data_IF_010958383837
#
_entry.id   IF_010958383837
#
_cell.length_a   1.000
_cell.length_b   1.000
_cell.length_c   1.000
_cell.angle_alpha   90.00
_cell.angle_beta   90.00
_cell.angle_gamma   90.00
#
_symmetry.space_group_name_H-M   'P 1'
#
loop_
_entity.id
_entity.type
_entity.pdbx_description
1 polymer ?
#
# COMPACT_ATOMS: atom_id res chain seq x y z
N UNK A 1 2.17 12.04 -9.53
CA UNK A 1 1.45 12.73 -8.66
C UNK A 1 -0.20 12.08 -8.68
N UNK A 2 -0.48 10.95 -7.67
CA UNK A 2 -2.00 10.84 -7.27
C UNK A 2 -3.05 10.98 -6.86
N UNK A 3 -4.02 10.33 -7.71
CA UNK A 3 -5.23 11.32 -7.37
C UNK A 3 -6.05 10.79 -6.13
N UNK A 4 -6.40 12.17 -5.89
CA UNK A 4 -7.29 11.74 -4.38
C UNK A 4 -8.24 10.46 -4.67
N UNK A 5 -8.93 10.47 -5.82
CA UNK A 5 -10.05 10.10 -6.21
C UNK A 5 -9.28 8.05 -6.07
N UNK A 6 -8.17 8.08 -6.98
CA UNK A 6 -7.13 6.77 -7.35
C UNK A 6 -7.08 5.98 -5.61
N UNK A 7 -6.74 7.40 -4.71
CA UNK A 7 -5.89 6.87 -3.76
C UNK A 7 -6.91 6.43 -2.68
N UNK A 8 -8.15 7.05 -2.96
CA UNK A 8 -9.44 6.27 -1.92
C UNK A 8 -10.09 5.30 -2.90
N UNK A 9 -9.76 4.56 -4.55
CA UNK A 9 -10.45 3.49 -5.08
C UNK A 9 -9.26 2.40 -4.31
N UNK A 10 -8.26 2.68 -3.71
CA UNK A 10 -6.77 1.49 -4.12
C UNK A 10 -7.36 1.35 -2.41
N UNK A 11 -7.34 2.55 -1.40
CA UNK A 11 -7.74 1.90 0.22
C UNK A 11 -8.46 0.69 0.39
N UNK A 12 -8.25 0.12 1.65
CA UNK A 12 -8.97 -0.67 1.87
C UNK A 12 -10.22 -0.72 2.73
N UNK A 13 -11.09 0.46 2.37
CA UNK A 13 -12.24 0.57 2.58
C UNK A 13 -13.56 -0.53 2.58
N UNK A 14 -14.33 -0.30 3.77
CA UNK A 14 -15.39 -1.47 3.78
C UNK A 14 -16.49 -0.57 2.41
N UNK A 15 -17.63 -1.59 2.12
CA UNK A 15 -18.03 -1.07 1.03
C UNK A 15 -19.65 0.04 1.58
N UNK A 16 -19.78 -0.31 2.73
CA UNK A 16 -20.47 1.09 3.54
C UNK A 16 -19.76 2.42 3.71
N UNK A 17 -18.66 2.05 4.16
CA UNK A 17 -17.61 3.33 3.72
C UNK A 17 -17.47 3.80 2.47
N UNK A 18 -17.05 3.19 1.72
CA UNK A 18 -17.31 3.43 0.43
C UNK A 18 -18.17 4.18 -0.09
N UNK A 19 -19.79 3.59 -0.33
CA UNK A 19 -20.64 4.16 -0.26
C UNK A 19 -20.88 5.26 -0.15
N UNK A 20 -20.50 5.75 1.56
CA UNK A 20 -21.01 7.24 1.68
C UNK A 20 -19.53 7.91 1.42
N UNK A 21 -18.43 7.23 1.07
CA UNK A 21 -17.34 8.42 0.33
C UNK A 21 -18.47 8.86 -1.29
N UNK A 22 -18.72 7.93 -1.78
CA UNK A 22 -18.59 7.77 -3.20
C UNK A 22 -19.99 8.97 -3.43
N UNK A 23 -20.72 8.77 -2.37
CA UNK A 23 -22.12 9.96 -2.38
C UNK A 23 -22.17 10.97 -1.87
N UNK A 24 -20.80 11.16 -1.03
CA UNK A 24 -19.92 12.69 -0.63
C UNK A 24 -19.64 13.80 -0.96
N UNK A 25 -18.31 12.81 -2.10
CA UNK A 25 -17.06 13.75 -2.17
C UNK A 25 -16.87 14.73 -3.15
N UNK A 26 -17.81 15.14 -3.63
CA UNK A 26 -17.89 16.54 -4.42
C UNK A 26 -18.46 17.53 -2.99
N UNK A 27 -18.90 16.86 -2.17
CA UNK A 27 -19.36 18.40 -0.84
C UNK A 27 -18.08 18.16 0.04
N UNK A 28 -17.03 17.30 -0.33
CA UNK A 28 -16.08 17.54 0.69
C UNK A 28 -15.36 18.47 1.01
N UNK A 29 -14.85 19.49 1.83
CA UNK A 29 -14.19 20.46 1.67
C UNK A 29 -12.56 20.04 1.75
N UNK A 30 -11.57 20.67 1.21
CA UNK A 30 -9.96 20.57 1.39
C UNK A 30 -9.67 19.94 2.22
N UNK A 31 -9.99 20.43 3.68
CA UNK A 31 -9.13 19.29 4.95
C UNK A 31 -9.99 18.37 5.30
N UNK A 32 -10.94 18.61 4.96
CA UNK A 32 -11.61 16.86 4.80
C UNK A 32 -11.05 15.40 3.31
N UNK A 33 -10.85 16.06 2.45
CA UNK A 33 -10.04 15.72 1.71
C UNK A 33 -8.44 15.24 2.02
N UNK A 34 -7.84 16.05 2.75
CA UNK A 34 -6.46 16.12 3.27
C UNK A 34 -6.72 14.89 4.72
N UNK A 35 -7.77 14.82 5.21
CA UNK A 35 -7.68 14.03 6.40
C UNK A 35 -8.12 12.46 5.45
N UNK A 36 -8.70 12.32 4.62
CA UNK A 36 -9.20 11.23 3.86
C UNK A 36 -8.01 10.83 3.29
N UNK A 37 -7.16 11.23 2.95
CA UNK A 37 -5.87 11.08 2.28
C UNK A 37 -4.82 10.58 3.16
N UNK A 38 -4.88 11.15 3.90
CA UNK A 38 -3.89 10.70 5.56
C UNK A 38 -4.41 9.23 5.69
N UNK A 39 -5.64 8.97 5.91
CA UNK A 39 -6.34 7.82 6.38
C UNK A 39 -5.93 6.89 5.46
N UNK A 40 -6.49 7.04 4.14
CA UNK A 40 -6.76 5.87 3.11
C UNK A 40 -4.55 5.82 2.96
N UNK A 41 -3.96 6.39 3.12
CA UNK A 41 -2.26 6.39 2.86
C UNK A 41 -1.88 5.64 4.09
N UNK A 42 -2.25 5.84 5.70
CA UNK A 42 -2.00 5.04 6.75
C UNK A 42 -2.50 3.59 6.35
N UNK A 43 -3.78 3.41 5.54
CA UNK A 43 -4.36 1.99 5.64
C UNK A 43 -3.70 1.27 4.73
N UNK A 44 -3.35 1.94 3.57
CA UNK A 44 -2.32 1.09 2.53
C UNK A 44 -1.22 0.99 2.76
N UNK A 45 -0.73 1.73 3.44
CA UNK A 45 0.79 1.01 4.36
C UNK A 45 0.47 0.31 5.63
N UNK A 46 -0.05 0.05 6.50
CA UNK A 46 -0.59 -1.12 7.02
C UNK A 46 -1.05 -2.18 6.46
N UNK A 47 -2.02 -2.27 5.17
CA UNK A 47 -2.18 -3.46 4.49
C UNK A 47 -1.01 -4.02 3.81
N UNK A 48 -0.34 -3.10 3.16
CA UNK A 48 1.18 -3.02 2.31
C UNK A 48 2.14 -3.79 3.50
N UNK A 49 2.26 -3.41 5.01
CA UNK A 49 3.29 -4.37 5.57
C UNK A 49 2.77 -5.56 6.35
N UNK A 50 1.57 -5.18 6.69
CA UNK A 50 0.86 -6.80 6.43
C UNK A 50 0.96 -7.88 5.42
N UNK A 51 0.99 -7.47 4.20
CA UNK A 51 1.40 -8.64 3.28
C UNK A 51 2.72 -8.84 3.01
N UNK A 52 3.66 -7.76 3.11
CA UNK A 52 5.15 -7.82 3.26
C UNK A 52 5.27 -8.97 4.25
N UNK A 53 5.51 -9.06 5.09
CA UNK A 53 5.43 -9.65 6.74
C UNK A 53 5.22 -11.08 6.06
N UNK A 54 3.50 -11.38 5.42
CA UNK A 54 3.12 -12.56 5.24
C UNK A 54 3.80 -13.21 4.17
N UNK A 55 4.06 -12.51 3.17
CA UNK A 55 4.63 -13.12 1.95
C UNK A 55 6.14 -13.68 2.36
N UNK A 56 6.63 -12.69 3.28
CA UNK A 56 8.05 -13.34 4.02
C UNK A 56 8.47 -14.19 4.86
N UNK A 57 7.21 -14.63 5.55
CA UNK A 57 6.71 -15.42 6.20
C UNK A 57 6.39 -16.91 5.52
N UNK A 58 5.48 -16.85 4.18
CA UNK A 58 5.35 -18.00 3.44
C UNK A 58 6.55 -18.29 3.23
N UNK A 59 7.68 -17.62 2.63
CA UNK A 59 8.44 -17.81 2.09
C UNK A 59 9.46 -18.44 2.83
N UNK A 60 9.81 -18.07 3.78
CA UNK A 60 11.12 -18.94 4.95
C UNK A 60 9.86 -20.15 5.18
N UNK A 61 9.15 -20.37 5.25
CA UNK A 61 8.46 -21.40 5.56
C UNK A 61 8.86 -22.56 4.40
N UNK A 62 8.87 -22.15 2.97
CA UNK A 62 9.20 -23.18 2.13
C UNK A 62 10.82 -23.76 1.91
N UNK A 63 11.33 -21.95 2.50
CA UNK A 63 13.23 -22.51 2.78
C UNK A 63 13.06 -23.89 4.01
N UNK A 64 12.27 -23.24 5.25
CA UNK A 64 12.64 -24.70 5.97
C UNK A 64 12.06 -25.62 5.58
N UNK A 65 10.86 -25.80 4.72
CA UNK A 65 10.71 -27.42 3.94
C UNK A 65 11.52 -27.90 3.19
N UNK A 66 12.46 -27.05 2.94
CA UNK A 66 13.06 -27.65 1.71
C UNK A 66 12.75 -27.57 0.48
N UNK A 67 11.50 -26.50 0.15
CA UNK A 67 10.88 -26.57 -1.13
C UNK A 67 11.80 -25.43 -2.05
N UNK A 68 12.52 -24.64 -1.43
CA UNK A 68 13.81 -23.95 -1.81
C UNK A 68 14.61 -23.64 -1.00
N UNK A 69 15.96 -22.95 -1.39
CA UNK A 69 16.82 -22.37 -0.76
C UNK A 69 16.43 -20.98 -0.54
N UNK A 70 17.34 -20.93 1.01
CA UNK A 70 17.22 -19.44 1.37
C UNK A 70 18.02 -18.30 0.33
N UNK A 71 17.41 -17.17 0.24
CA UNK A 71 18.06 -16.00 -0.36
C UNK A 71 18.18 -14.89 0.37
N UNK A 72 19.33 -14.06 0.85
CA UNK A 72 19.17 -12.81 1.88
C UNK A 72 18.41 -11.85 1.16
N UNK A 73 18.13 -11.74 -0.21
CA UNK A 73 17.50 -10.91 -0.37
C UNK A 73 16.18 -10.69 -0.94
N UNK A 74 15.52 -12.05 -0.47
CA UNK A 74 14.31 -12.71 -0.27
C UNK A 74 12.92 -11.57 -0.19
N UNK A 75 13.07 -10.86 1.04
CA UNK A 75 12.47 -9.88 1.72
C UNK A 75 12.72 -8.74 0.43
N UNK A 76 13.46 -7.97 -0.05
CA UNK A 76 13.74 -7.07 -0.81
C UNK A 76 13.03 -7.56 -2.57
N UNK A 77 12.93 -8.44 -2.72
CA UNK A 77 12.14 -9.27 -4.00
C UNK A 77 11.19 -9.02 -3.37
N UNK A 78 10.22 -9.88 -2.43
CA UNK A 78 8.90 -8.96 -2.27
C UNK A 78 8.63 -7.73 -2.14
N UNK A 79 9.54 -6.99 -1.34
CA UNK A 79 8.92 -5.44 -1.35
C UNK A 79 9.13 -4.71 -2.67
N UNK A 80 9.83 -5.12 -3.30
CA UNK A 80 9.98 -4.59 -5.01
C UNK A 80 9.10 -4.94 -5.67
N UNK A 81 8.13 -6.39 -5.73
CA UNK A 81 6.99 -6.88 -6.53
C UNK A 81 5.82 -6.18 -5.63
N UNK A 82 5.59 -5.95 -4.21
CA UNK A 82 4.09 -5.37 -3.60
C UNK A 82 4.52 -3.59 -4.05
N UNK A 83 5.20 -3.15 -4.13
CA UNK A 83 5.48 -2.04 -4.66
C UNK A 83 5.37 -1.26 -5.71
N UNK A 84 5.62 -2.28 -6.84
CA UNK A 84 5.13 -2.49 -8.25
C UNK A 84 3.79 -2.83 -7.95
N UNK A 85 3.18 -3.92 -7.82
CA UNK A 85 1.54 -3.93 -7.65
C UNK A 85 0.91 -2.47 -7.03
N UNK A 86 1.50 -2.17 -6.10
CA UNK A 86 0.79 -1.09 -5.28
C UNK A 86 0.41 0.05 -6.39
N UNK A 87 2.03 0.15 -7.02
CA UNK A 87 1.80 1.44 -8.27
C UNK A 87 0.96 1.09 -9.01
N UNK A 88 0.80 -0.12 -9.92
CA UNK A 88 -0.15 -0.05 -10.70
C UNK A 88 -1.58 0.05 -10.74
N UNK A 89 -1.69 -0.58 -8.92
CA UNK A 89 -3.39 -0.33 -8.07
C UNK A 89 -3.15 1.45 -8.36
N UNK A 90 -2.07 2.11 -8.57
CA UNK A 90 -2.28 3.78 -8.19
C UNK A 90 -2.12 4.45 -9.21
N UNK A 91 -2.31 3.74 -10.58
CA UNK A 91 -2.51 4.41 -12.08
C UNK A 91 -1.25 4.91 -11.94
N UNK A 92 0.32 4.78 -11.51
CA UNK A 92 1.25 5.17 -12.04
C UNK A 92 1.94 3.89 -13.14
N UNK A 93 1.94 4.51 -13.89
CA UNK A 93 3.57 4.08 -14.90
C UNK A 93 4.86 3.03 -14.51
N UNK A 94 4.42 2.95 -12.97
CA UNK A 94 5.33 1.82 -12.43
C UNK A 94 6.99 2.79 -12.92
N UNK A 95 7.14 3.96 -13.41
CA UNK A 95 9.20 4.36 -13.35
C UNK A 95 9.28 4.34 -11.94
N UNK A 96 10.80 4.29 -11.69
CA UNK A 96 11.62 4.06 -10.93
C UNK A 96 11.07 5.41 -9.66
N UNK A 97 11.06 6.68 -10.44
CA UNK A 97 10.79 7.58 -9.53
C UNK A 97 9.10 7.87 -8.82
N UNK A 98 8.27 7.62 -9.36
CA UNK A 98 7.01 6.66 -9.26
C UNK A 98 6.92 6.09 -7.95
N UNK A 99 8.02 4.75 -8.28
CA UNK A 99 7.68 3.84 -7.04
C UNK A 99 8.51 4.43 -5.80
N UNK A 100 9.49 5.31 -6.51
CA UNK A 100 10.01 5.82 -5.24
C UNK A 100 9.06 6.76 -4.47
N UNK A 101 8.43 7.65 -5.11
CA UNK A 101 7.27 8.42 -4.37
C UNK A 101 6.17 7.65 -4.05
N UNK A 102 5.77 6.15 -4.00
CA UNK A 102 5.11 4.92 -3.34
C UNK A 102 5.74 4.91 -2.08
N UNK A 103 7.24 4.60 -2.11
CA UNK A 103 7.95 4.33 -1.39
C UNK A 103 7.84 4.96 0.00
N UNK A 104 8.12 6.36 -0.27
CA UNK A 104 8.26 7.37 0.58
C UNK A 104 6.78 7.15 1.33
N UNK A 105 5.94 7.80 0.52
CA UNK A 105 4.50 7.73 1.25
C UNK A 105 4.14 6.68 2.26
N UNK A 106 4.43 5.22 1.99
CA UNK A 106 4.35 4.22 2.54
C UNK A 106 5.55 4.29 4.10
N UNK A 107 6.79 4.57 3.98
CA UNK A 107 7.77 4.93 4.70
C UNK A 107 6.96 5.85 6.19
N UNK A 108 6.48 7.19 5.33
CA UNK A 108 5.75 8.35 6.21
C UNK A 108 4.65 7.97 6.52
N UNK A 109 3.99 7.25 6.53
CA UNK A 109 2.38 6.87 7.39
C UNK A 109 2.76 5.35 7.34
N UNK A 110 3.88 4.96 7.58
CA UNK A 110 4.55 3.72 8.44
C UNK A 110 4.25 3.95 10.16
N UNK A 111 3.15 3.40 10.39
CA UNK A 111 2.92 3.58 12.33
C UNK A 111 4.15 3.05 12.77
N UNK A 112 4.98 3.78 13.33
CA UNK A 112 5.78 3.82 14.48
C UNK A 112 4.91 2.35 15.28
N UNK A 113 4.50 1.08 15.40
CA UNK A 113 4.58 0.23 16.14
C UNK A 113 6.01 0.29 17.18
N UNK A 114 6.09 1.15 17.48
CA UNK A 114 6.85 1.09 19.23
C UNK A 114 5.90 1.23 20.53
#
# INVERSE_FOLDING_TARGET
MISFQTLLNVAPFNAETRAKLDLNMSSLSEDQKLKLTQIAWSMISALYQAKLNKEFELELLDVREGKKQYDENIREKIEGKLLHELAQKLELSGTEEEIEEVKKSIEQFKTSSS
#
